data_IF_237430852543
#
_entry.id   IF_237430852543
#
_cell.length_a   1.000
_cell.length_b   1.000
_cell.length_c   1.000
_cell.angle_alpha   90.00
_cell.angle_beta   90.00
_cell.angle_gamma   90.00
#
_symmetry.space_group_name_H-M   'P 1'
#
loop_
_entity.id
_entity.type
_entity.pdbx_description
1 polymer ?
#
# COMPACT_ATOMS: atom_id res chain seq x y z
N UNK A 1 36.97 -47.95 -40.16
CA UNK A 1 36.31 -46.82 -39.11
C UNK A 1 37.68 -45.52 -38.68
N UNK A 2 36.71 -44.54 -38.90
CA UNK A 2 36.79 -43.05 -37.86
C UNK A 2 35.66 -42.32 -37.68
N UNK A 3 35.23 -42.45 -36.41
CA UNK A 3 33.97 -41.98 -36.02
C UNK A 3 33.76 -40.62 -35.88
N UNK A 4 32.68 -39.85 -36.38
CA UNK A 4 32.71 -38.78 -36.48
C UNK A 4 31.81 -38.67 -34.78
N UNK A 5 32.31 -37.63 -34.28
CA UNK A 5 32.47 -36.92 -32.89
C UNK A 5 31.62 -36.29 -33.15
N UNK A 6 29.88 -35.77 -33.42
CA UNK A 6 29.42 -34.91 -33.04
C UNK A 6 28.86 -34.22 -31.60
N UNK A 7 29.95 -33.46 -31.31
CA UNK A 7 29.81 -32.36 -30.23
C UNK A 7 28.56 -31.33 -30.16
N UNK A 8 27.27 -32.16 -29.55
CA UNK A 8 25.99 -31.40 -28.77
C UNK A 8 26.22 -29.80 -28.00
N UNK A 9 26.83 -29.39 -28.58
CA UNK A 9 26.84 -28.06 -27.92
C UNK A 9 25.15 -27.53 -27.24
N UNK A 10 25.12 -28.53 -25.99
CA UNK A 10 23.92 -27.65 -25.64
C UNK A 10 24.10 -26.30 -24.88
N UNK A 11 23.02 -25.34 -25.78
CA UNK A 11 23.22 -24.09 -25.51
C UNK A 11 22.18 -24.20 -24.71
N UNK A 12 22.40 -23.91 -23.38
CA UNK A 12 21.95 -23.40 -21.73
C UNK A 12 21.69 -22.25 -22.33
N UNK A 13 21.06 -21.46 -23.09
CA UNK A 13 20.10 -19.97 -23.10
C UNK A 13 19.62 -20.01 -21.27
N UNK A 14 20.17 -19.14 -20.80
CA UNK A 14 19.55 -18.42 -19.70
C UNK A 14 18.56 -18.07 -19.53
N UNK A 15 17.14 -18.95 -19.65
CA UNK A 15 15.85 -17.71 -19.66
C UNK A 15 15.92 -17.17 -18.48
N UNK A 16 16.32 -15.75 -18.78
CA UNK A 16 15.93 -14.53 -18.13
C UNK A 16 14.15 -15.06 -17.56
N UNK A 17 14.25 -15.84 -16.45
CA UNK A 17 13.04 -15.82 -15.41
C UNK A 17 12.62 -14.40 -14.81
N UNK A 18 12.39 -13.19 -15.56
CA UNK A 18 12.11 -12.32 -14.77
C UNK A 18 10.82 -12.72 -14.38
N UNK A 19 10.22 -12.61 -13.18
CA UNK A 19 9.06 -12.94 -12.27
C UNK A 19 8.68 -11.34 -12.53
N UNK A 20 7.68 -11.32 -13.54
CA UNK A 20 7.15 -10.64 -13.78
C UNK A 20 6.39 -10.09 -12.49
N UNK A 21 6.42 -9.03 -11.34
CA UNK A 21 5.46 -8.66 -10.74
C UNK A 21 4.48 -8.55 -11.57
N UNK A 22 3.60 -9.43 -11.61
CA UNK A 22 2.24 -9.53 -12.48
C UNK A 22 1.31 -9.75 -10.59
N UNK A 23 1.38 -8.43 -9.98
CA UNK A 23 0.15 -9.02 -9.22
C UNK A 23 -0.72 -6.98 -9.80
N UNK A 24 -1.63 -7.34 -11.04
CA UNK A 24 -1.89 -6.03 -11.71
C UNK A 24 -3.49 -6.27 -10.83
N UNK A 25 -4.12 -6.40 -9.54
CA UNK A 25 -5.01 -5.82 -9.09
C UNK A 25 -5.23 -4.01 -8.21
N UNK A 26 -6.46 -3.91 -8.33
CA UNK A 26 -6.25 -2.67 -7.64
C UNK A 26 -7.33 -3.32 -6.38
N UNK A 27 -5.79 -2.29 -5.26
CA UNK A 27 -6.70 -2.72 -3.38
C UNK A 27 -7.50 -1.54 -3.29
N UNK A 28 -8.43 -2.25 -2.23
CA UNK A 28 -9.49 -1.27 -1.77
C UNK A 28 -9.49 -1.53 -0.24
N UNK A 29 -9.54 -0.42 0.20
CA UNK A 29 -10.08 -0.20 1.66
C UNK A 29 -11.54 0.70 1.81
N UNK A 30 -12.63 0.47 2.68
CA UNK A 30 -12.48 -0.56 3.19
C UNK A 30 -12.39 -1.86 3.28
N UNK A 31 -12.19 -3.16 3.76
CA UNK A 31 -11.78 -4.16 3.01
C UNK A 31 -13.21 -4.81 3.31
N UNK A 32 -13.54 -4.32 4.77
CA UNK A 32 -14.95 -5.27 5.66
C UNK A 32 -16.43 -5.12 4.43
N UNK A 33 -17.51 -5.75 4.56
CA UNK A 33 -18.34 -5.63 3.53
C UNK A 33 -19.32 -4.40 4.32
N UNK A 34 -18.93 -3.81 5.44
CA UNK A 34 -19.77 -3.11 6.08
C UNK A 34 -19.17 -1.63 6.28
N UNK A 35 -19.98 -0.56 6.26
CA UNK A 35 -19.44 0.76 6.00
C UNK A 35 -20.17 1.64 6.91
N UNK A 36 -19.85 2.90 7.67
CA UNK A 36 -20.95 3.89 8.06
C UNK A 36 -21.09 4.56 6.76
N UNK A 37 -22.48 5.27 7.02
CA UNK A 37 -22.80 6.30 5.48
C UNK A 37 -22.31 7.26 5.33
N UNK A 38 -20.94 7.88 6.08
CA UNK A 38 -20.39 8.72 6.22
C UNK A 38 -18.67 8.08 5.39
N UNK A 39 -18.74 6.93 4.92
CA UNK A 39 -17.16 5.80 4.92
C UNK A 39 -16.39 6.82 3.48
N UNK A 40 -15.13 6.73 4.11
CA UNK A 40 -14.12 6.84 2.84
C UNK A 40 -13.47 5.65 2.37
N UNK A 41 -12.76 5.32 1.01
CA UNK A 41 -12.52 4.34 0.16
C UNK A 41 -11.37 4.98 -0.35
N UNK A 42 -10.35 4.06 0.14
CA UNK A 42 -8.94 4.08 -0.94
C UNK A 42 -8.74 3.35 -1.73
N UNK A 43 -8.37 3.45 -2.92
CA UNK A 43 -7.77 2.43 -4.14
C UNK A 43 -6.50 2.42 -4.51
N UNK A 44 -5.83 1.83 -4.42
CA UNK A 44 -4.73 2.07 -4.80
C UNK A 44 -4.43 0.70 -6.03
N UNK A 45 -3.10 1.32 -6.59
CA UNK A 45 -2.70 0.69 -7.85
C UNK A 45 -1.23 0.42 -7.98
N UNK A 46 -0.78 -0.69 -8.32
CA UNK A 46 0.87 -1.17 -8.54
C UNK A 46 0.93 -1.24 -9.91
N UNK A 47 2.70 -0.94 -9.85
CA UNK A 47 2.64 -1.11 -11.62
C UNK A 47 1.88 -0.35 -12.76
N UNK A 48 1.54 -1.44 -13.59
CA UNK A 48 0.71 -0.99 -14.61
C UNK A 48 -0.80 -0.36 -14.21
N UNK A 49 -1.27 -0.26 -13.43
CA UNK A 49 -2.49 0.05 -12.75
C UNK A 49 -2.24 1.58 -12.00
N UNK A 50 -0.70 2.00 -11.88
CA UNK A 50 -0.51 3.51 -11.30
C UNK A 50 -1.53 4.98 -12.21
N UNK A 51 -1.50 4.41 -13.55
CA UNK A 51 -1.58 5.43 -13.93
C UNK A 51 -3.22 5.26 -14.38
N UNK A 52 -4.17 4.03 -14.16
CA UNK A 52 -5.49 4.10 -14.29
C UNK A 52 -5.85 4.74 -12.58
N UNK A 53 -4.79 4.65 -11.18
CA UNK A 53 -4.96 5.64 -10.63
C UNK A 53 -5.26 7.03 -10.54
N UNK A 54 -4.10 7.56 -11.48
CA UNK A 54 -3.91 9.02 -11.41
C UNK A 54 -4.94 9.54 -12.49
N UNK A 55 -5.60 8.69 -13.12
CA UNK A 55 -7.10 9.05 -13.71
C UNK A 55 -7.98 9.01 -13.51
N UNK A 56 -8.38 8.64 -12.14
CA UNK A 56 -9.28 8.98 -11.38
C UNK A 56 -9.83 10.16 -10.63
N UNK A 57 -8.67 11.28 -10.80
CA UNK A 57 -8.73 12.55 -10.58
C UNK A 57 -9.22 13.15 -11.80
N UNK A 58 -8.81 12.65 -12.71
CA UNK A 58 -9.59 13.51 -14.21
C UNK A 58 -10.53 12.85 -15.24
N UNK A 59 -10.25 12.04 -16.00
CA UNK A 59 -11.00 11.09 -16.94
C UNK A 59 -11.83 10.16 -16.86
N UNK A 60 -11.91 9.09 -15.20
CA UNK A 60 -11.85 8.12 -15.46
C UNK A 60 -12.76 8.54 -13.57
N UNK A 61 -14.01 8.15 -13.53
CA UNK A 61 -15.04 8.84 -12.18
C UNK A 61 -15.12 7.27 -11.34
N UNK A 62 -15.36 7.61 -9.87
CA UNK A 62 -15.54 6.25 -8.90
C UNK A 62 -16.94 6.54 -8.92
N UNK A 63 -17.79 5.35 -8.76
CA UNK A 63 -19.12 5.51 -7.99
C UNK A 63 -19.88 4.47 -7.07
N UNK A 64 -20.68 4.74 -6.08
CA UNK A 64 -20.93 3.52 -5.74
C UNK A 64 -22.34 3.36 -6.26
N UNK A 65 -22.80 2.02 -6.69
CA UNK A 65 -23.90 2.13 -7.86
C UNK A 65 -24.92 1.16 -6.41
N UNK A 66 -25.99 1.78 -6.42
CA UNK A 66 -27.13 0.56 -5.35
C UNK A 66 -28.42 0.45 -6.29
N UNK A 67 -29.50 -0.39 -6.29
CA UNK A 67 -30.55 -0.65 -6.95
C UNK A 67 -31.09 0.68 -7.84
N UNK A 68 -31.17 1.80 -6.99
CA UNK A 68 -31.96 2.97 -7.60
C UNK A 68 -30.77 4.11 -7.24
N UNK A 69 -30.30 4.10 -7.31
CA UNK A 69 -28.96 5.24 -6.50
C UNK A 69 -27.51 4.86 -7.66
N UNK A 70 -26.83 5.93 -7.87
CA UNK A 70 -25.60 6.37 -8.21
C UNK A 70 -25.26 7.35 -7.84
N UNK A 71 -23.87 6.97 -6.62
CA UNK A 71 -23.27 8.22 -5.32
C UNK A 71 -21.82 8.13 -6.13
N UNK A 72 -21.33 9.73 -6.52
CA UNK A 72 -19.76 9.66 -6.98
C UNK A 72 -19.09 10.14 -5.87
N UNK A 73 -18.21 9.10 -6.24
CA UNK A 73 -17.01 9.04 -4.92
C UNK A 73 -16.15 10.49 -5.42
N UNK A 74 -15.74 11.17 -4.69
CA UNK A 74 -15.12 12.54 -4.94
C UNK A 74 -13.49 12.06 -4.13
N UNK A 75 -12.49 12.66 -5.11
CA UNK A 75 -11.44 12.66 -4.67
C UNK A 75 -11.10 13.84 -3.79
N UNK A 76 -10.45 12.76 -2.78
CA UNK A 76 -9.99 13.50 -1.24
C UNK A 76 -8.45 14.18 -1.46
N UNK A 77 -7.34 12.91 -1.82
CA UNK A 77 -6.11 12.86 -1.83
C UNK A 77 -6.11 12.23 -2.77
N UNK A 78 -4.81 11.78 -4.07
CA UNK A 78 -4.23 11.50 -4.79
C UNK A 78 -2.66 11.56 -4.34
N UNK A 79 -1.79 10.07 -3.92
CA UNK A 79 -0.44 10.24 -3.58
C UNK A 79 -0.15 8.69 -3.86
N UNK A 80 1.28 9.32 -4.65
CA UNK A 80 2.14 8.65 -5.64
C UNK A 80 3.15 8.40 -4.60
N UNK A 81 3.81 6.76 -4.01
CA UNK A 81 4.61 6.11 -3.44
C UNK A 81 5.80 6.15 -4.43
N UNK A 82 7.01 5.99 -3.41
CA UNK A 82 8.41 6.11 -4.11
C UNK A 82 8.52 4.79 -4.81
N UNK A 83 8.17 3.72 -5.03
CA UNK A 83 8.20 2.87 -5.62
C UNK A 83 6.81 2.08 -5.97
N UNK A 84 6.54 2.54 -7.56
CA UNK A 84 5.54 1.52 -8.22
C UNK A 84 4.00 1.81 -7.79
N UNK A 85 3.73 2.60 -6.72
CA UNK A 85 2.69 2.33 -5.89
C UNK A 85 1.87 4.18 -6.32
N UNK A 86 0.73 3.78 -6.77
CA UNK A 86 -0.33 5.04 -6.47
C UNK A 86 -1.41 4.83 -6.09
N UNK A 87 -1.92 6.12 -4.91
CA UNK A 87 -3.45 5.63 -4.14
C UNK A 87 -4.12 6.86 -4.69
N UNK A 88 -5.55 6.94 -4.08
CA UNK A 88 -6.19 7.66 -4.42
C UNK A 88 -7.59 7.54 -2.90
N UNK A 89 -7.60 8.66 -2.68
CA UNK A 89 -8.26 8.85 -1.21
C UNK A 89 -9.75 9.14 -1.81
N UNK A 90 -10.83 8.66 -1.64
CA UNK A 90 -12.43 9.17 -1.96
C UNK A 90 -13.24 9.39 -1.21
N UNK A 91 -13.88 10.42 -1.14
CA UNK A 91 -15.46 10.41 -0.07
C UNK A 91 -16.86 10.32 -1.05
N UNK A 92 -17.87 9.78 -0.77
CA UNK A 92 -18.75 9.80 -1.31
C UNK A 92 -19.40 11.86 -1.28
N UNK A 93 -20.19 12.43 -2.22
CA UNK A 93 -20.37 13.25 -2.46
C UNK A 93 -22.10 13.71 -1.46
N UNK A 94 -21.96 12.62 -0.98
CA UNK A 94 -23.41 12.94 -0.07
C UNK A 94 -23.41 11.62 0.94
N UNK A 95 -23.53 11.47 2.04
CA UNK A 95 -24.18 10.47 2.99
C UNK A 95 -25.12 8.96 2.07
N UNK A 96 -24.39 7.89 2.31
CA UNK A 96 -24.96 6.88 2.17
C UNK A 96 -26.15 6.44 2.51
N UNK A 97 -27.41 5.63 1.91
CA UNK A 97 -28.56 5.66 2.52
C UNK A 97 -28.07 4.54 3.14
N UNK A 98 -28.58 4.09 4.61
CA UNK A 98 -28.90 2.98 5.21
C UNK A 98 -29.95 1.93 5.27
N UNK A 99 -28.81 0.68 5.73
CA UNK A 99 -29.55 -0.80 4.90
C UNK A 99 -29.52 -1.01 3.23
N UNK A 100 -28.87 -0.03 2.52
CA UNK A 100 -28.48 -0.53 1.24
C UNK A 100 -27.06 -1.08 1.38
N UNK A 101 -27.27 -1.90 -0.05
CA UNK A 101 -25.62 -2.48 -0.48
C UNK A 101 -26.01 -1.61 -1.66
N UNK A 102 -24.45 -1.17 -1.90
CA UNK A 102 -23.55 -0.46 -3.46
C UNK A 102 -22.44 -1.36 -3.70
N UNK A 103 -22.81 -1.37 -4.96
CA UNK A 103 -21.33 -1.70 -6.05
C UNK A 103 -20.49 -0.84 -5.86
N UNK A 104 -18.90 -0.90 -5.82
CA UNK A 104 -17.74 0.18 -6.13
C UNK A 104 -17.97 -0.41 -7.72
N UNK A 105 -17.33 1.12 -8.48
CA UNK A 105 -17.66 1.11 -9.82
C UNK A 105 -16.43 1.74 -10.32
N UNK A 106 -15.41 1.72 -11.37
CA UNK A 106 -14.93 2.73 -12.02
C UNK A 106 -15.39 2.75 -13.92
N UNK A 107 -16.06 4.39 -14.49
CA UNK A 107 -16.78 4.23 -15.17
C UNK A 107 -15.33 4.29 -16.07
N UNK A 108 -15.81 4.31 -17.41
CA UNK A 108 -15.43 4.35 -19.01
C UNK A 108 -13.98 3.45 -18.77
N UNK A 109 -13.59 2.37 -17.86
CA UNK A 109 -12.79 1.36 -17.92
C UNK A 109 -13.07 0.34 -18.25
N UNK A 110 -12.23 -0.81 -18.86
CA UNK A 110 -12.52 -2.01 -19.60
C UNK A 110 -12.50 -2.49 -17.85
N UNK A 111 -13.76 -3.88 -17.98
CA UNK A 111 -13.90 -4.78 -17.53
C UNK A 111 -12.82 -5.67 -15.97
N UNK A 112 -11.99 -5.52 -16.72
CA UNK A 112 -10.36 -6.18 -16.12
C UNK A 112 -9.88 -5.36 -14.95
N UNK A 113 -9.67 -4.25 -15.25
CA UNK A 113 -9.41 -3.38 -14.23
C UNK A 113 -10.57 -2.73 -13.24
N UNK A 114 -11.72 -3.26 -13.41
CA UNK A 114 -12.80 -3.11 -12.28
C UNK A 114 -11.84 -3.63 -10.96
N UNK A 115 -12.50 -2.78 -9.68
CA UNK A 115 -12.28 -3.14 -8.27
C UNK A 115 -12.54 -4.59 -8.08
N UNK A 116 -12.06 -6.07 -7.66
CA UNK A 116 -12.72 -7.00 -7.84
C UNK A 116 -11.65 -7.28 -6.51
N UNK A 117 -12.90 -8.43 -5.23
CA UNK A 117 -11.80 -8.98 -4.65
C UNK A 117 -12.47 -10.44 -4.71
N UNK A 118 -10.96 -11.18 -3.98
CA UNK A 118 -11.21 -12.43 -4.05
C UNK A 118 -11.86 -13.25 -3.17
N UNK A 119 -12.77 -14.41 -3.68
CA UNK A 119 -13.47 -15.04 -2.81
C UNK A 119 -13.10 -16.22 -2.26
N UNK A 120 -12.80 -16.14 -1.55
CA UNK A 120 -11.93 -17.69 -1.03
C UNK A 120 -12.82 -18.93 -1.01
N UNK A 121 -13.97 -18.93 -0.89
CA UNK A 121 -15.25 -19.57 -1.33
C UNK A 121 -15.62 -20.49 -2.07
N UNK A 122 -15.48 -19.14 -3.01
CA UNK A 122 -16.22 -19.61 -4.52
C UNK A 122 -14.96 -19.83 -5.61
N UNK A 123 -13.54 -19.22 -4.78
CA UNK A 123 -12.51 -19.05 -5.59
C UNK A 123 -12.28 -18.05 -6.98
N UNK A 124 -13.02 -17.13 -6.64
CA UNK A 124 -13.97 -16.37 -8.13
C UNK A 124 -13.29 -14.51 -7.81
N UNK A 125 -13.02 -14.27 -9.02
CA UNK A 125 -12.92 -12.41 -8.00
C UNK A 125 -14.41 -12.30 -8.75
N UNK A 126 -14.97 -11.22 -7.31
CA UNK A 126 -16.55 -10.74 -7.62
C UNK A 126 -16.11 -9.32 -7.21
N UNK A 127 -16.93 -8.60 -7.29
CA UNK A 127 -17.44 -7.02 -7.86
C UNK A 127 -17.24 -6.80 -6.10
N UNK A 128 -16.34 -6.01 -6.01
CA UNK A 128 -16.40 -5.64 -4.53
C UNK A 128 -17.72 -4.61 -3.80
N UNK A 129 -18.58 -4.97 -3.20
CA UNK A 129 -19.80 -4.91 -2.34
C UNK A 129 -19.97 -4.17 -1.23
N UNK A 130 -20.93 -3.09 -0.81
CA UNK A 130 -20.70 -2.88 0.61
C UNK A 130 -22.32 -2.19 1.30
N UNK A 131 -22.33 -3.14 2.33
CA UNK A 131 -23.65 -2.37 3.20
C UNK A 131 -23.81 -1.54 3.71
N UNK A 132 -24.50 -0.58 4.13
CA UNK A 132 -24.52 1.03 4.98
C UNK A 132 -25.45 0.58 6.24
N UNK A 133 -24.53 0.74 6.64
CA UNK A 133 -24.79 0.57 8.73
C UNK A 133 -25.57 2.29 9.35
N UNK A 134 -26.75 2.01 9.58
CA UNK A 134 -27.66 3.21 10.76
C UNK A 134 -26.39 4.10 11.15
N UNK A 135 -25.69 3.94 11.74
CA UNK A 135 -24.48 4.62 12.31
C UNK A 135 -23.44 5.73 11.48
N UNK A 136 -23.54 6.68 11.93
CA UNK A 136 -22.27 7.35 11.62
C UNK A 136 -20.68 7.17 12.72
N UNK A 137 -19.41 6.66 11.49
CA UNK A 137 -18.31 6.35 12.25
C UNK A 137 -18.02 8.26 12.68
N UNK A 138 -18.64 9.03 13.35
CA UNK A 138 -17.83 10.57 13.65
C UNK A 138 -16.97 10.26 14.93
N UNK A 139 -16.90 9.50 15.82
CA UNK A 139 -15.54 9.63 16.66
C UNK A 139 -14.37 8.84 15.92
N UNK A 140 -13.09 10.01 15.98
CA UNK A 140 -11.66 10.15 15.54
C UNK A 140 -11.08 8.75 16.39
N UNK A 141 -10.30 7.89 15.98
CA UNK A 141 -9.34 6.92 16.66
C UNK A 141 -8.64 7.52 17.85
N UNK A 142 -8.73 6.71 19.14
CA UNK A 142 -7.54 7.50 20.24
C UNK A 142 -6.41 6.92 20.38
N UNK A 143 -5.72 7.14 20.09
CA UNK A 143 -3.95 7.21 20.23
C UNK A 143 -3.51 6.89 21.74
N UNK A 144 -3.05 5.66 22.20
CA UNK A 144 -3.12 5.33 23.35
C UNK A 144 -1.31 5.23 23.95
N UNK A 145 -0.81 5.04 22.85
CA UNK A 145 0.89 4.80 22.89
C UNK A 145 1.25 5.78 21.65
N UNK A 146 2.59 6.26 21.86
CA UNK A 146 3.35 6.78 20.84
C UNK A 146 3.94 5.82 19.61
N UNK A 147 3.66 5.65 18.72
CA UNK A 147 4.82 4.52 17.74
C UNK A 147 6.03 4.53 17.92
N UNK A 148 6.79 3.00 18.10
CA UNK A 148 8.09 2.70 18.10
C UNK A 148 8.27 1.64 17.59
N UNK A 149 9.68 2.24 16.31
CA UNK A 149 10.05 1.36 15.84
C UNK A 149 10.24 -0.12 16.50
N UNK A 150 9.84 -1.00 15.45
CA UNK A 150 9.63 -3.06 16.73
C UNK A 150 10.66 -3.58 15.43
N UNK A 151 11.26 -3.39 14.41
CA UNK A 151 11.78 -4.02 13.34
C UNK A 151 12.28 -2.80 11.92
N UNK A 152 13.23 -3.61 11.76
CA UNK A 152 14.18 -3.15 10.19
C UNK A 152 14.36 -4.04 9.38
N UNK A 153 14.07 -4.71 8.46
CA UNK A 153 14.40 -5.28 7.48
C UNK A 153 15.00 -5.04 6.03
N UNK A 154 16.17 -5.79 5.65
CA UNK A 154 16.62 -6.21 4.37
C UNK A 154 16.79 -6.97 3.73
N UNK A 155 15.68 -7.89 3.10
CA UNK A 155 15.77 -8.88 2.48
C UNK A 155 15.61 -8.83 1.05
N UNK A 156 17.06 -9.94 0.61
CA UNK A 156 17.26 -9.78 -0.59
C UNK A 156 16.20 -11.21 -1.04
N UNK A 157 16.15 -10.80 -2.36
CA UNK A 157 15.47 -11.71 -3.28
C UNK A 157 16.09 -11.88 -4.98
N UNK A 158 15.70 -12.75 -5.70
CA UNK A 158 16.16 -12.87 -6.45
C UNK A 158 15.74 -11.50 -7.96
N UNK A 159 14.83 -10.51 -7.72
CA UNK A 159 13.99 -9.13 -7.86
C UNK A 159 14.16 -8.19 -7.69
N UNK A 160 15.34 -8.32 -6.23
CA UNK A 160 15.12 -6.91 -6.03
C UNK A 160 14.80 -7.37 -4.25
N UNK A 161 15.28 -6.29 -3.19
CA UNK A 161 15.19 -5.92 -2.22
C UNK A 161 13.87 -5.93 -1.47
N UNK A 162 13.49 -6.49 -0.27
CA UNK A 162 12.43 -6.32 0.58
C UNK A 162 13.18 -5.67 1.63
N UNK A 163 12.82 -3.78 1.99
CA UNK A 163 13.26 -2.92 2.39
C UNK A 163 11.98 -2.17 3.31
N UNK A 164 11.81 -2.79 4.26
CA UNK A 164 10.86 -2.13 5.54
C UNK A 164 11.09 -1.78 7.12
N UNK A 165 11.06 -0.84 7.24
CA UNK A 165 10.81 -0.82 8.85
C UNK A 165 9.46 -0.67 9.74
N UNK A 166 9.43 -1.52 10.77
CA UNK A 166 7.74 -1.68 11.26
C UNK A 166 7.93 -0.81 12.53
N UNK A 167 7.04 0.05 12.91
CA UNK A 167 6.55 0.58 14.08
C UNK A 167 5.39 0.10 14.79
N UNK A 168 5.59 -0.47 16.47
CA UNK A 168 4.10 -1.16 16.70
C UNK A 168 3.61 0.27 16.93
N UNK A 169 2.31 0.53 17.07
CA UNK A 169 1.08 1.15 17.48
C UNK A 169 0.10 0.37 18.51
N UNK A 170 -0.66 1.54 19.39
CA UNK A 170 -1.84 0.42 20.01
C UNK A 170 -3.12 2.26 20.26
N UNK A 171 -4.15 1.61 19.21
CA UNK A 171 -5.00 2.46 19.08
C UNK A 171 -6.71 2.40 19.39
N UNK A 172 -7.30 2.44 19.86
CA UNK A 172 -8.84 2.53 19.91
C UNK A 172 -9.70 3.04 18.97
N UNK A 173 -10.66 1.96 18.34
CA UNK A 173 -11.58 2.12 16.74
C UNK A 173 -12.60 1.52 17.48
N UNK A 174 -13.92 1.66 16.38
CA UNK A 174 -14.57 0.69 16.11
C UNK A 174 -15.07 0.38 15.02
N UNK A 175 -13.67 0.63 14.29
CA UNK A 175 -14.16 0.39 12.69
C UNK A 175 -12.73 0.65 12.02
N UNK A 176 -12.73 -0.18 10.88
CA UNK A 176 -11.34 -0.25 10.34
C UNK A 176 -10.57 0.59 10.28
N UNK A 177 -9.09 0.66 10.51
CA UNK A 177 -8.32 1.70 10.65
C UNK A 177 -7.00 1.70 9.56
N UNK A 178 -7.14 2.93 8.91
CA UNK A 178 -6.45 3.60 8.15
C UNK A 178 -5.34 4.68 8.23
N UNK A 179 -3.54 4.24 7.95
CA UNK A 179 -3.07 5.02 9.02
C UNK A 179 -2.08 6.01 7.56
N UNK A 180 -1.79 7.26 7.46
CA UNK A 180 -1.29 7.90 6.92
C UNK A 180 -0.05 8.22 7.65
N UNK A 181 1.04 7.95 6.72
CA UNK A 181 2.34 8.21 7.35
C UNK A 181 3.19 9.14 6.50
N UNK A 182 3.75 9.96 6.91
CA UNK A 182 4.65 11.11 6.72
C UNK A 182 6.43 11.44 6.63
N UNK A 183 6.70 10.84 5.68
CA UNK A 183 8.09 10.82 6.31
C UNK A 183 9.39 11.22 5.37
N UNK A 184 9.60 11.96 6.11
CA UNK A 184 11.33 12.90 5.74
C UNK A 184 12.25 12.25 5.46
N UNK A 185 12.90 12.44 4.57
CA UNK A 185 14.20 12.90 4.56
C UNK A 185 15.70 13.72 4.67
N UNK A 186 16.31 12.99 5.92
CA UNK A 186 16.78 14.68 6.69
C UNK A 186 18.28 14.61 5.89
N UNK A 187 18.58 14.00 5.09
CA UNK A 187 19.85 14.41 3.86
C UNK A 187 19.10 14.76 3.26
N UNK A 188 17.80 14.64 2.37
CA UNK A 188 17.42 15.54 1.13
C UNK A 188 16.47 16.75 1.36
N UNK A 189 15.52 16.12 2.36
CA UNK A 189 14.49 17.64 3.23
C UNK A 189 13.82 16.83 2.23
N UNK A 190 13.37 16.25 1.57
CA UNK A 190 12.43 15.68 0.90
C UNK A 190 11.33 14.96 1.71
N UNK A 191 9.81 15.47 1.34
CA UNK A 191 8.76 14.56 2.28
C UNK A 191 7.76 13.68 1.26
N UNK A 192 7.59 12.53 1.68
CA UNK A 192 6.41 11.75 0.87
C UNK A 192 5.52 11.74 2.37
N UNK A 193 4.57 11.39 1.64
CA UNK A 193 2.82 10.80 2.39
C UNK A 193 2.64 9.07 1.58
N UNK A 194 2.11 8.28 2.52
CA UNK A 194 1.20 7.72 1.68
C UNK A 194 0.46 6.71 2.70
N UNK A 195 -1.29 6.47 2.61
CA UNK A 195 -1.98 5.89 3.93
C UNK A 195 -1.42 3.93 3.33
N UNK A 196 -1.61 3.44 4.76
CA UNK A 196 -1.29 2.19 4.62
C UNK A 196 -2.31 1.84 5.97
N UNK A 197 -2.69 0.41 5.38
CA UNK A 197 -3.04 -0.48 6.11
C UNK A 197 -2.32 -1.52 7.31
N UNK A 198 -2.53 -1.23 8.34
CA UNK A 198 -1.48 -1.63 9.45
C UNK A 198 -2.42 -3.33 9.48
N UNK A 199 -1.25 -4.20 10.28
CA UNK A 199 -1.70 -5.28 10.49
C UNK A 199 -1.43 -5.63 11.68
N UNK A 200 -2.63 -6.22 12.20
CA UNK A 200 -2.95 -5.62 13.49
C UNK A 200 -2.22 -4.31 14.34
N UNK A 201 -0.85 -4.70 15.53
CA UNK A 201 -0.39 -3.87 15.61
C UNK A 201 0.71 -2.93 15.32
N UNK A 202 1.05 -3.47 14.03
CA UNK A 202 2.08 -3.35 13.06
C UNK A 202 1.47 -2.45 12.05
N UNK A 203 2.43 -1.25 12.07
CA UNK A 203 2.48 -0.14 10.68
C UNK A 203 3.73 -0.22 10.28
N UNK A 204 3.69 -1.25 8.83
CA UNK A 204 4.93 -0.88 8.20
C UNK A 204 4.98 -0.12 7.04
N UNK A 205 6.14 0.37 6.77
CA UNK A 205 6.32 1.55 5.75
C UNK A 205 7.63 0.62 5.07
N UNK A 206 7.58 0.80 3.71
CA UNK A 206 9.12 1.17 3.13
C UNK A 206 8.34 -0.02 1.62
N UNK A 207 9.23 -1.11 1.42
CA UNK A 207 8.73 -1.43 -0.14
C UNK A 207 8.88 -2.82 -0.10
N UNK A 208 8.15 -3.72 -0.31
CA UNK A 208 8.34 -5.76 -0.95
C UNK A 208 9.40 -5.21 -2.54
N UNK A 209 9.69 -6.38 -3.04
CA UNK A 209 10.33 -6.92 -4.57
C UNK A 209 9.68 -5.86 -5.55
N UNK A 210 8.41 -5.60 -5.32
CA UNK A 210 7.74 -4.91 -6.74
C UNK A 210 6.87 -3.72 -6.55
N UNK A 211 6.95 -2.82 -5.23
CA UNK A 211 6.42 -2.13 -4.64
C UNK A 211 6.43 -1.85 -3.51
N UNK A 212 6.46 -0.39 -3.52
CA UNK A 212 6.04 0.31 -1.80
C UNK A 212 6.00 1.46 -1.68
N UNK A 213 5.08 2.24 -0.79
CA UNK A 213 5.10 3.64 -0.35
C UNK A 213 6.22 4.38 -0.19
N UNK A 214 7.81 3.74 -0.11
CA UNK A 214 9.01 4.52 0.45
C UNK A 214 9.96 3.43 0.35
N UNK A 215 10.78 4.40 -0.16
CA UNK A 215 12.35 3.72 -0.63
C UNK A 215 13.00 4.42 0.67
N UNK A 216 14.38 3.28 1.22
CA UNK A 216 14.80 3.65 1.84
C UNK A 216 16.38 3.12 1.46
N UNK A 217 17.69 4.43 1.88
CA UNK A 217 18.56 4.46 1.46
C UNK A 217 19.37 3.59 2.51
N UNK A 218 20.77 2.89 2.61
CA UNK A 218 21.49 2.16 3.44
C UNK A 218 21.60 3.08 4.47
N UNK A 219 21.49 2.73 5.99
CA UNK A 219 21.48 3.18 6.96
C UNK A 219 21.30 4.83 6.92
N UNK A 220 20.20 5.61 6.20
CA UNK A 220 20.18 6.68 6.14
C UNK A 220 18.97 7.15 6.94
N UNK A 221 19.52 8.61 7.78
CA UNK A 221 18.52 8.98 8.73
C UNK A 221 16.89 9.41 7.78
N UNK A 222 16.34 9.20 8.58
CA UNK A 222 14.55 9.78 8.46
C UNK A 222 13.67 10.03 9.67
N UNK A 223 12.59 11.02 9.38
CA UNK A 223 11.95 10.59 10.38
C UNK A 223 10.39 10.83 9.65
N UNK A 224 9.33 9.91 10.85
CA UNK A 224 8.25 9.57 10.06
C UNK A 224 7.03 10.49 11.24
N UNK A 225 6.16 11.16 11.13
CA UNK A 225 4.80 11.20 11.53
C UNK A 225 3.08 10.28 11.04
N UNK A 226 2.74 9.97 12.05
CA UNK A 226 1.60 9.22 11.52
C UNK A 226 0.28 10.13 12.22
N UNK A 227 -0.88 9.52 11.12
CA UNK A 227 -1.98 9.80 11.15
C UNK A 227 -2.79 8.73 11.05
N UNK A 228 -3.81 8.55 12.47
CA UNK A 228 -4.67 7.64 12.20
C UNK A 228 -6.32 7.77 11.87
N UNK A 229 -7.06 7.42 11.17
CA UNK A 229 -8.20 7.47 10.34
C UNK A 229 -8.89 6.43 10.88
N UNK A 230 -10.55 6.31 11.00
CA UNK A 230 -11.52 5.67 10.62
C UNK A 230 -11.75 5.40 9.23
N UNK A 231 -13.01 4.50 9.30
CA UNK A 231 -13.36 4.49 8.30
C UNK A 231 -14.48 5.30 7.47
N UNK A 232 -14.43 6.47 8.30
CA UNK A 232 -15.25 7.83 8.05
C UNK A 232 -14.32 8.73 7.74
N UNK A 233 -12.93 8.40 7.76
CA UNK A 233 -11.60 9.71 7.66
C UNK A 233 -11.89 10.58 9.17
N UNK A 234 -12.73 10.44 9.71
CA UNK A 234 -11.92 11.23 11.45
C UNK A 234 -10.00 10.73 11.89
N UNK A 235 -9.47 11.65 11.74
CA UNK A 235 -7.85 11.54 11.99
C UNK A 235 -7.88 12.04 13.46
N UNK A 236 -6.86 11.06 14.41
CA UNK A 236 -6.32 11.45 14.91
C UNK A 236 -4.89 11.52 15.20
N UNK A 237 -3.69 12.60 15.06
CA UNK A 237 -2.58 13.13 14.68
C UNK A 237 -1.77 12.32 16.35
N UNK A 238 -0.37 12.04 15.31
CA UNK A 238 0.27 11.98 16.38
C UNK A 238 0.93 13.45 16.89
N UNK A 239 0.74 13.87 18.25
CA UNK A 239 1.00 15.04 18.61
C UNK A 239 2.15 15.43 18.95
N UNK A 240 3.03 14.70 19.34
CA UNK A 240 4.44 14.67 19.78
C UNK A 240 5.82 15.17 18.59
N UNK A 241 6.74 14.88 18.76
CA UNK A 241 7.86 15.37 17.95
C UNK A 241 7.63 14.14 16.94
N UNK A 242 8.64 13.86 15.79
CA UNK A 242 8.36 13.19 14.82
C UNK A 242 9.48 12.14 15.38
N UNK A 243 9.23 10.61 14.94
CA UNK A 243 9.85 9.60 15.21
C UNK A 243 11.09 9.70 14.21
N UNK A 244 12.18 9.96 14.62
CA UNK A 244 13.63 9.25 14.03
C UNK A 244 13.66 7.99 13.60
N UNK A 245 13.86 7.46 12.49
CA UNK A 245 14.76 6.69 12.44
C UNK A 245 15.32 6.26 11.31
N UNK A 246 16.13 5.13 11.36
CA UNK A 246 17.23 4.98 10.01
C UNK A 246 16.73 3.52 9.37
N UNK A 247 17.23 3.95 8.20
CA UNK A 247 16.96 3.33 6.84
C UNK A 247 17.56 1.51 7.55
N UNK A 248 17.16 -0.21 6.80
CA UNK A 248 17.48 -0.81 7.00
C UNK A 248 18.76 -0.37 6.43
N UNK A 249 19.75 -1.72 7.30
CA UNK A 249 21.01 -2.07 7.03
C UNK A 249 21.35 -3.04 5.62
N UNK A 250 22.01 -2.35 4.66
CA UNK A 250 22.39 -3.57 3.98
C UNK A 250 23.31 -4.49 4.01
N UNK A 251 22.81 -6.06 4.15
CA UNK A 251 23.80 -6.51 4.55
C UNK A 251 25.18 -7.17 3.83
N UNK A 252 24.86 -6.87 2.19
CA UNK A 252 26.09 -6.93 1.30
C UNK A 252 26.28 -5.95 0.88
N UNK A 253 26.69 -4.57 1.68
CA UNK A 253 27.50 -3.61 1.29
C UNK A 253 28.92 -4.16 1.55
N UNK A 254 29.46 -3.55 -0.02
CA UNK A 254 30.71 -4.30 0.12
C UNK A 254 32.22 -3.39 1.02
N UNK A 255 31.56 -2.09 0.84
CA UNK A 255 32.62 -1.51 2.00
C UNK A 255 32.97 -1.89 3.29
N UNK A 256 31.62 -2.12 3.67
CA UNK A 256 31.46 -2.74 5.03
C UNK A 256 32.57 -4.19 5.57
N UNK A 257 32.48 -5.18 4.29
CA UNK A 257 33.44 -6.02 4.51
C UNK A 257 34.90 -6.24 4.05
N UNK A 258 34.88 -5.50 3.78
CA UNK A 258 36.89 -4.65 3.15
C UNK A 258 37.39 -4.16 4.38
N UNK A 259 36.68 -3.35 4.88
CA UNK A 259 37.04 -2.59 6.81
C UNK A 259 36.90 -3.71 7.81
N UNK A 260 36.20 -4.59 7.80
CA UNK A 260 35.94 -6.05 8.52
C UNK A 260 37.60 -7.02 8.09
N UNK A 261 37.73 -7.23 6.68
CA UNK A 261 38.71 -8.06 6.56
C UNK A 261 39.87 -7.54 6.42
N UNK A 262 40.22 -5.88 7.00
CA UNK A 262 41.15 -4.78 7.25
C UNK A 262 41.64 -5.13 8.81
N UNK A 263 40.66 -5.24 9.29
CA UNK A 263 40.69 -5.11 10.79
C UNK A 263 40.66 -6.24 11.45
N UNK A 264 40.61 -7.37 10.60
CA UNK A 264 40.82 -8.69 10.85
C UNK A 264 42.84 -9.34 10.71
N UNK A 265 43.27 -8.90 10.22
CA UNK A 265 45.06 -8.83 10.15
C UNK A 265 45.55 -7.66 11.43
#
# INVERSE_FOLDING_TARGET
MKTLHAILFVILIPFFSFADCFDGGLQVFPKGPIIPKNGIFLITGSGVNQELILQLSTLNQTFLIGENEKIKLVVVETLVGSYQLTQVLLKPERDLTPGKIYTLVIENVPAQFQPKKYDEITKKMCPITFEVTTDSDDVAPILLNRPKVVDKRWIEYGCGPEITVSFNYSVKTLTELLVKATVKDKTTGKTSSFYLEPEKNVITIGRNMCSGAFTFDDSANYEVTFTFLNSSGKACEWSGKPIAFTGPKDPWNKKLRIEKRIKKR
#
